data_IF_470513142774
#
_entry.id   IF_470513142774
#
_cell.length_a   1.000
_cell.length_b   1.000
_cell.length_c   1.000
_cell.angle_alpha   90.00
_cell.angle_beta   90.00
_cell.angle_gamma   90.00
#
_symmetry.space_group_name_H-M   'P 1'
#
loop_
_entity.id
_entity.type
_entity.pdbx_description
1 polymer ?
#
# COMPACT_ATOMS: atom_id res chain seq x y z
N UNK A 1 15.57 24.88 -19.75
CA UNK A 1 14.36 24.82 -20.37
C UNK A 1 13.92 23.43 -19.84
N UNK A 2 14.29 22.58 -19.19
CA UNK A 2 13.69 21.22 -17.95
C UNK A 2 12.22 21.37 -17.55
N UNK A 3 12.43 22.69 -16.58
CA UNK A 3 11.64 23.04 -15.90
C UNK A 3 10.08 22.90 -16.52
N UNK A 4 9.56 23.32 -17.52
CA UNK A 4 7.83 23.66 -18.02
C UNK A 4 7.53 22.00 -18.27
N UNK A 5 8.37 20.87 -18.72
CA UNK A 5 8.25 19.83 -18.82
C UNK A 5 7.86 18.83 -18.26
N UNK A 6 8.96 19.22 -17.20
CA UNK A 6 8.44 18.57 -15.34
C UNK A 6 7.21 18.61 -14.81
N UNK A 7 6.93 19.91 -15.05
CA UNK A 7 5.74 20.54 -13.83
C UNK A 7 4.28 20.34 -15.16
N UNK A 8 4.23 20.03 -16.13
CA UNK A 8 3.05 19.67 -16.56
C UNK A 8 2.92 18.14 -16.71
N UNK A 9 4.05 17.47 -16.65
CA UNK A 9 3.95 15.81 -16.47
C UNK A 9 3.51 15.53 -15.13
N UNK A 10 3.86 16.32 -13.90
CA UNK A 10 3.20 16.17 -12.46
C UNK A 10 2.00 16.64 -12.45
N UNK A 11 1.90 17.73 -13.08
CA UNK A 11 0.14 18.19 -13.07
C UNK A 11 -0.55 16.99 -14.08
N UNK A 12 -0.14 16.31 -14.81
CA UNK A 12 -0.94 15.26 -15.40
C UNK A 12 -0.92 14.22 -14.64
N UNK A 13 -0.14 13.52 -13.66
CA UNK A 13 -0.11 12.56 -13.24
C UNK A 13 -0.80 13.03 -11.91
N UNK A 14 -0.37 14.05 -11.21
CA UNK A 14 -0.77 14.34 -9.05
C UNK A 14 -2.06 14.51 -9.25
N UNK A 15 -2.78 14.18 -10.38
CA UNK A 15 -4.21 14.70 -10.22
C UNK A 15 -5.06 13.13 -9.52
N UNK A 16 -4.77 12.01 -10.30
CA UNK A 16 -5.58 10.97 -10.29
C UNK A 16 -4.47 9.27 -10.23
N UNK A 17 -3.27 9.65 -9.78
CA UNK A 17 -2.53 8.55 -10.08
C UNK A 17 -2.47 8.49 -8.15
N UNK A 18 -2.94 9.00 -7.54
CA UNK A 18 -2.76 9.01 -5.95
C UNK A 18 -3.87 7.97 -5.47
N UNK A 19 -4.63 7.44 -6.23
CA UNK A 19 -5.97 6.91 -5.74
C UNK A 19 -6.10 5.22 -6.50
N UNK A 20 -5.07 4.60 -7.37
CA UNK A 20 -4.75 3.46 -8.32
C UNK A 20 -3.75 2.44 -8.17
N UNK A 21 -4.20 1.67 -7.80
CA UNK A 21 -3.17 -0.19 -7.57
C UNK A 21 -2.41 0.40 -8.44
N UNK A 22 -2.27 0.68 -10.02
CA UNK A 22 -1.67 0.62 -11.13
C UNK A 22 -2.01 1.96 -12.06
N UNK A 23 -0.71 2.31 -12.63
CA UNK A 23 -0.56 3.27 -14.03
C UNK A 23 -0.20 2.31 -15.30
N UNK A 24 -1.01 3.06 -16.23
CA UNK A 24 0.03 2.55 -17.80
C UNK A 24 0.11 3.76 -18.52
N UNK A 25 0.95 3.66 -19.26
CA UNK A 25 1.43 4.59 -20.23
C UNK A 25 1.68 3.97 -21.46
N UNK A 26 1.61 4.70 -22.67
CA UNK A 26 1.50 4.23 -24.27
C UNK A 26 2.53 5.29 -24.54
N UNK A 27 3.57 4.61 -24.80
CA UNK A 27 5.34 5.36 -25.93
C UNK A 27 5.33 5.41 -27.32
N UNK A 28 5.57 6.27 -28.11
CA UNK A 28 5.57 6.01 -29.32
C UNK A 28 7.37 6.26 -29.80
N UNK A 29 7.93 5.20 -30.45
CA UNK A 29 9.33 4.76 -30.27
C UNK A 29 9.89 5.65 -31.55
N UNK A 30 11.11 6.50 -31.48
CA UNK A 30 11.21 7.22 -32.36
C UNK A 30 10.32 8.71 -32.73
N UNK A 31 9.43 8.94 -31.50
CA UNK A 31 8.66 10.31 -31.51
C UNK A 31 8.97 10.64 -30.49
N UNK A 32 9.22 10.16 -28.89
CA UNK A 32 8.73 10.41 -27.59
C UNK A 32 10.11 10.59 -26.92
N UNK A 33 10.92 11.35 -27.01
CA UNK A 33 12.24 11.81 -25.84
C UNK A 33 12.12 11.02 -25.00
N UNK A 34 13.70 10.92 -24.83
CA UNK A 34 14.09 9.68 -23.69
C UNK A 34 13.78 10.35 -22.08
N UNK A 35 14.44 11.77 -22.35
CA UNK A 35 14.23 12.61 -21.18
C UNK A 35 13.00 12.74 -20.64
N UNK A 36 11.87 12.54 -21.36
CA UNK A 36 10.34 12.53 -21.11
C UNK A 36 10.25 11.47 -20.23
N UNK A 37 10.85 10.14 -20.69
CA UNK A 37 10.67 9.03 -19.75
C UNK A 37 11.36 8.57 -18.22
N UNK A 38 12.71 9.61 -18.36
CA UNK A 38 13.00 9.61 -17.16
C UNK A 38 12.07 10.60 -16.26
N UNK A 39 11.38 11.51 -16.49
CA UNK A 39 10.74 12.41 -15.47
C UNK A 39 9.78 11.66 -15.43
N UNK A 40 9.01 10.99 -16.15
CA UNK A 40 7.92 9.88 -15.68
C UNK A 40 8.27 9.16 -14.62
N UNK A 41 9.04 8.26 -14.79
CA UNK A 41 9.83 7.52 -14.11
C UNK A 41 10.07 8.41 -12.78
N UNK A 42 10.87 8.97 -12.60
CA UNK A 42 10.90 9.71 -11.37
C UNK A 42 9.57 10.16 -10.76
N UNK A 43 8.47 10.83 -11.53
CA UNK A 43 7.17 11.65 -10.87
C UNK A 43 6.65 10.01 -10.09
N UNK A 44 6.87 9.42 -10.86
CA UNK A 44 5.80 7.93 -10.33
C UNK A 44 6.50 6.85 -8.93
N UNK A 45 8.16 7.25 -9.04
CA UNK A 45 8.73 6.83 -7.93
C UNK A 45 8.17 7.42 -6.74
N UNK A 46 8.13 8.94 -6.82
CA UNK A 46 7.78 10.07 -6.19
C UNK A 46 6.10 9.66 -5.49
N UNK A 47 5.71 8.80 -6.08
CA UNK A 47 4.02 8.58 -6.07
C UNK A 47 3.79 6.86 -5.35
N UNK A 48 5.04 6.40 -5.07
CA UNK A 48 4.89 4.72 -4.76
C UNK A 48 4.87 3.76 -5.74
N UNK A 49 4.64 4.47 -6.97
CA UNK A 49 4.77 3.18 -8.28
C UNK A 49 6.65 2.89 -8.23
N UNK A 50 6.45 1.62 -8.95
CA UNK A 50 7.60 0.96 -9.31
C UNK A 50 7.14 0.56 -10.81
N UNK A 51 7.96 0.21 -11.55
CA UNK A 51 8.05 -0.26 -13.58
C UNK A 51 7.36 -1.77 -12.98
N UNK A 52 6.36 -2.69 -14.00
CA UNK A 52 6.56 -3.45 -13.80
C UNK A 52 6.46 -4.79 -14.94
N UNK A 53 6.37 -4.12 -16.36
CA UNK A 53 6.71 -4.32 -17.51
C UNK A 53 6.37 -3.42 -18.65
N UNK A 54 6.95 -4.08 -19.91
CA UNK A 54 6.91 -3.20 -21.17
C UNK A 54 6.11 -4.37 -22.16
N UNK A 55 5.02 -3.66 -22.79
CA UNK A 55 4.58 -5.17 -23.92
C UNK A 55 4.60 -4.10 -25.03
N UNK A 56 5.41 -4.04 -26.40
CA UNK A 56 5.37 -3.69 -27.68
C UNK A 56 4.07 -4.07 -28.45
N UNK A 57 3.96 -2.77 -29.28
CA UNK A 57 2.92 -3.16 -29.86
C UNK A 57 3.24 -2.86 -31.66
N UNK A 58 2.50 -3.19 -32.73
CA UNK A 58 3.29 -3.56 -34.14
C UNK A 58 3.48 -2.28 -34.43
N UNK A 59 2.46 -1.02 -33.93
CA UNK A 59 2.90 0.35 -34.69
C UNK A 59 4.18 1.17 -33.73
N UNK A 60 5.02 0.29 -33.32
CA UNK A 60 6.21 0.94 -32.30
C UNK A 60 5.70 1.44 -31.32
N UNK A 61 4.27 1.20 -30.96
CA UNK A 61 4.27 1.78 -29.71
C UNK A 61 4.52 0.84 -28.58
N UNK A 62 5.09 0.95 -27.57
CA UNK A 62 5.21 0.42 -26.12
C UNK A 62 4.40 1.11 -25.00
N UNK A 63 3.82 -0.34 -24.20
CA UNK A 63 3.19 -0.34 -23.18
C UNK A 63 3.55 -0.47 -22.29
N UNK A 64 4.41 0.54 -21.02
CA UNK A 64 4.69 0.64 -19.92
C UNK A 64 3.94 0.59 -18.84
N UNK A 65 3.43 -0.12 -18.09
CA UNK A 65 2.92 -1.03 -16.86
C UNK A 65 4.13 -0.25 -15.41
N UNK A 66 3.22 0.10 -14.63
CA UNK A 66 3.63 0.66 -13.54
C UNK A 66 2.33 0.12 -11.69
N UNK A 67 3.14 -0.45 -11.21
CA UNK A 67 1.45 -0.54 -9.88
C UNK A 67 2.70 -0.24 -8.48
N UNK A 68 1.88 0.22 -7.48
CA UNK A 68 2.47 0.36 -6.22
C UNK A 68 3.34 0.08 -6.13
N UNK A 69 4.45 0.06 -4.83
CA UNK A 69 5.31 -0.62 -4.79
C UNK A 69 5.29 -1.55 -3.61
N UNK A 70 4.21 -1.15 -2.66
CA UNK A 70 3.62 -2.18 -1.85
C UNK A 70 2.97 -3.60 -2.38
N UNK A 71 2.53 -3.34 -4.10
CA UNK A 71 2.21 -4.32 -4.58
C UNK A 71 2.41 -5.69 -5.46
N UNK A 72 3.62 -5.14 -4.89
CA UNK A 72 4.65 -6.37 -6.10
C UNK A 72 4.23 -5.94 -7.49
N UNK A 73 5.10 -6.65 -8.53
CA UNK A 73 4.76 -6.69 -9.83
C UNK A 73 3.56 -7.91 -10.63
N UNK A 74 2.74 -8.23 -9.44
CA UNK A 74 1.63 -9.28 -9.37
C UNK A 74 0.26 -8.64 -9.88
N UNK A 75 -0.13 -9.24 -10.52
CA UNK A 75 -1.55 -9.21 -11.61
C UNK A 75 -3.14 -8.91 -10.56
N UNK A 76 -2.78 -10.07 -9.89
CA UNK A 76 -4.08 -9.91 -8.82
C UNK A 76 -3.73 -10.68 -7.43
N UNK A 77 -4.13 -9.85 -6.46
CA UNK A 77 -4.67 -10.15 -4.84
C UNK A 77 -4.50 -11.49 -4.62
N UNK A 78 -4.08 -12.51 -3.77
CA UNK A 78 -4.86 -13.61 -3.54
C UNK A 78 -5.81 -13.15 -1.94
N UNK A 79 -6.48 -13.96 -1.57
CA UNK A 79 -6.80 -14.14 0.52
C UNK A 79 -5.61 -14.82 0.74
N UNK A 80 -5.38 -13.91 1.98
CA UNK A 80 -4.05 -14.24 2.29
C UNK A 80 -4.43 -14.94 3.77
N UNK A 81 -5.31 -13.89 4.50
CA UNK A 81 -5.76 -13.87 5.56
C UNK A 81 -7.63 -13.95 6.05
N UNK A 82 -7.92 -15.05 6.66
CA UNK A 82 -9.37 -14.96 6.47
C UNK A 82 -10.05 -14.86 7.72
N UNK A 83 -11.01 -14.56 7.98
CA UNK A 83 -11.86 -14.28 9.38
C UNK A 83 -13.14 -15.44 9.10
N UNK A 84 -14.03 -15.48 9.99
CA UNK A 84 -15.52 -15.92 9.58
C UNK A 84 -16.16 -15.02 9.25
N UNK A 85 -16.25 -13.32 9.28
CA UNK A 85 -16.44 -12.37 8.59
C UNK A 85 -16.37 -11.94 7.09
N UNK A 86 -15.17 -12.48 6.67
CA UNK A 86 -14.38 -12.12 5.35
C UNK A 86 -13.01 -12.53 5.24
N UNK A 87 -12.27 -12.31 4.07
CA UNK A 87 -10.75 -12.36 3.74
C UNK A 87 -10.45 -11.08 3.59
N UNK A 88 -9.18 -10.42 4.06
CA UNK A 88 -8.31 -9.48 3.68
C UNK A 88 -7.17 -10.22 2.60
N UNK A 89 -7.36 -9.46 1.49
CA UNK A 89 -6.50 -9.36 0.50
C UNK A 89 -5.49 -8.66 0.08
N UNK A 90 -4.02 -9.07 0.58
CA UNK A 90 -3.24 -8.27 0.75
C UNK A 90 -1.83 -8.74 0.08
N UNK A 91 -1.32 -7.57 -0.42
CA UNK A 91 0.03 -7.75 -1.43
C UNK A 91 1.29 -7.29 -0.83
N UNK A 92 1.44 -6.67 0.10
CA UNK A 92 2.75 -6.46 0.62
C UNK A 92 2.58 -4.59 1.45
N UNK A 93 3.45 -4.46 2.31
CA UNK A 93 3.73 -2.94 3.14
C UNK A 93 5.35 -2.70 2.34
N UNK A 94 5.47 -1.18 2.52
CA UNK A 94 6.80 -0.89 2.06
C UNK A 94 7.18 1.01 2.66
N UNK A 95 8.43 0.37 3.57
CA UNK A 95 8.25 1.71 3.94
C UNK A 95 9.76 2.71 4.00
N UNK A 96 9.79 3.85 4.02
CA UNK A 96 10.89 5.06 3.64
C UNK A 96 11.12 5.72 5.51
N UNK A 97 12.09 6.26 5.44
CA UNK A 97 12.18 7.19 6.88
C UNK A 97 11.80 7.94 7.67
N UNK A 98 10.44 8.29 6.84
CA UNK A 98 8.85 9.10 7.08
C UNK A 98 7.65 8.48 7.33
N UNK A 99 7.49 7.08 5.98
CA UNK A 99 6.22 6.83 5.96
C UNK A 99 6.21 5.52 5.82
N UNK A 100 5.21 4.36 6.16
CA UNK A 100 5.03 3.25 6.23
C UNK A 100 3.73 3.32 5.16
N UNK A 101 3.76 2.54 4.33
CA UNK A 101 2.71 2.37 3.43
C UNK A 101 2.02 1.18 2.85
N UNK A 102 1.01 0.46 3.24
CA UNK A 102 0.59 -0.67 3.35
C UNK A 102 -0.58 -1.05 2.29
N UNK A 103 -0.90 -2.18 1.88
CA UNK A 103 -1.83 -2.10 0.84
C UNK A 103 -3.00 -3.35 1.33
N UNK A 104 -3.86 -3.21 1.13
CA UNK A 104 -5.10 -4.47 1.15
C UNK A 104 -6.42 -3.89 0.19
N UNK A 105 -7.47 -4.80 0.53
CA UNK A 105 -8.23 -4.73 0.56
C UNK A 105 -9.17 -5.85 1.59
N UNK A 106 -10.91 -5.99 1.51
CA UNK A 106 -11.29 -6.19 2.20
C UNK A 106 -12.19 -7.33 1.61
N UNK A 107 -12.64 -8.83 1.29
CA UNK A 107 -13.65 -9.23 1.15
C UNK A 107 -14.83 -9.45 1.67
N UNK A 108 -15.86 -9.39 1.93
CA UNK A 108 -16.90 -9.79 2.96
C UNK A 108 -16.81 -11.53 2.54
N UNK A 109 -17.46 -12.04 3.70
CA UNK A 109 -17.90 -13.72 3.03
C UNK A 109 -19.47 -13.41 2.60
N UNK A 110 -20.06 -14.47 1.73
CA UNK A 110 -21.10 -14.22 1.10
C UNK A 110 -22.25 -13.96 2.56
N UNK A 111 -22.42 -14.16 3.47
CA UNK A 111 -23.11 -14.09 4.70
C UNK A 111 -22.74 -12.94 5.45
N UNK A 112 -21.61 -12.52 5.66
CA UNK A 112 -21.14 -11.46 6.99
C UNK A 112 -22.35 -10.08 5.80
N UNK A 113 -22.61 -9.02 7.24
CA UNK A 113 -23.17 -7.76 7.34
C UNK A 113 -21.41 -6.47 6.62
N UNK A 114 -21.29 -6.31 5.42
CA UNK A 114 -20.15 -5.55 5.08
C UNK A 114 -19.88 -4.28 6.23
N UNK A 115 -21.42 -3.77 6.68
CA UNK A 115 -21.06 -2.82 7.32
C UNK A 115 -21.39 -2.40 9.03
N UNK A 116 -21.33 -3.88 9.15
CA UNK A 116 -20.87 -4.26 10.61
C UNK A 116 -19.80 -4.43 11.45
N UNK A 117 -18.67 -4.57 10.46
CA UNK A 117 -17.43 -4.26 11.01
C UNK A 117 -16.29 -3.20 10.52
N UNK A 118 -15.15 -3.07 11.24
CA UNK A 118 -13.87 -2.36 10.76
C UNK A 118 -13.07 -3.35 11.27
N UNK A 119 -11.93 -2.55 10.57
CA UNK A 119 -10.75 -3.22 10.24
C UNK A 119 -9.70 -2.19 11.22
N UNK A 120 -8.93 -2.33 12.20
CA UNK A 120 -8.09 -1.81 13.02
C UNK A 120 -6.43 -1.82 12.40
N UNK A 121 -5.61 -1.52 11.98
CA UNK A 121 -4.23 -1.49 11.29
C UNK A 121 -3.66 -0.91 12.66
N UNK A 122 -2.74 -1.68 13.42
CA UNK A 122 -1.92 -1.09 14.99
C UNK A 122 -0.46 -1.56 13.62
N UNK A 123 0.41 -0.16 14.24
CA UNK A 123 1.83 -0.59 14.53
C UNK A 123 2.53 -0.54 15.86
N UNK A 124 2.86 -1.77 15.99
CA UNK A 124 3.08 -2.11 17.80
C UNK A 124 4.91 -2.41 17.50
N UNK A 125 5.46 -1.75 18.91
CA UNK A 125 6.71 -2.44 19.05
C UNK A 125 7.11 -3.69 19.96
N UNK A 126 8.25 -3.92 19.75
CA UNK A 126 8.95 -5.18 20.29
C UNK A 126 8.05 -5.44 21.35
N UNK A 127 8.00 -4.39 22.56
CA UNK A 127 7.58 -4.23 24.08
C UNK A 127 5.80 -4.46 24.00
N UNK A 128 5.02 -5.29 22.82
CA UNK A 128 3.74 -5.11 22.55
C UNK A 128 3.39 -3.45 22.81
N UNK A 129 3.55 -2.70 22.80
CA UNK A 129 2.74 -1.29 22.50
C UNK A 129 2.79 -0.63 21.35
N UNK A 130 1.16 -0.40 21.27
CA UNK A 130 1.02 0.37 20.59
C UNK A 130 1.04 1.92 19.81
N UNK A 131 1.80 2.10 18.31
CA UNK A 131 2.47 3.77 18.03
C UNK A 131 1.67 4.12 17.53
N UNK A 132 0.77 3.75 16.86
CA UNK A 132 -0.22 4.25 15.70
C UNK A 132 -1.27 3.07 15.20
N UNK A 133 -2.51 3.86 15.42
CA UNK A 133 -3.92 2.87 14.74
C UNK A 133 -4.59 3.90 13.80
N UNK A 134 -4.74 3.27 12.59
CA UNK A 134 -6.13 3.59 11.68
C UNK A 134 -7.10 2.41 11.67
N UNK A 135 -8.32 2.70 12.05
CA UNK A 135 -9.62 1.86 12.46
C UNK A 135 -10.66 2.07 10.84
N UNK A 136 -10.91 1.73 10.01
CA UNK A 136 -11.22 1.85 8.59
C UNK A 136 -12.22 0.43 8.60
N UNK A 137 -13.73 1.32 8.38
CA UNK A 137 -14.99 0.51 8.40
C UNK A 137 -14.49 -0.31 6.82
N UNK A 138 -14.71 -2.04 6.89
CA UNK A 138 -14.68 -3.10 5.86
C UNK A 138 -15.41 -2.79 4.44
N UNK A 139 -16.29 -2.39 4.79
CA UNK A 139 -16.66 -1.74 3.06
C UNK A 139 -16.08 -0.98 2.43
N UNK A 140 -15.41 0.22 3.24
CA UNK A 140 -14.80 0.88 2.13
C UNK A 140 -13.32 0.26 2.13
N UNK A 141 -13.00 -0.73 2.27
CA UNK A 141 -11.96 -1.60 1.96
C UNK A 141 -12.24 -2.58 0.19
N UNK A 142 -13.61 -2.24 0.43
CA UNK A 142 -14.22 -3.19 -0.97
C UNK A 142 -13.07 -3.29 -2.02
N UNK A 143 -12.69 -1.86 -2.72
CA UNK A 143 -11.29 -1.85 -3.70
C UNK A 143 -10.46 -1.74 -2.79
N UNK A 144 -8.54 -2.30 -3.55
CA UNK A 144 -7.70 -2.11 -2.93
C UNK A 144 -7.48 -0.41 -2.34
N UNK A 145 -6.97 -0.64 -0.82
CA UNK A 145 -6.59 0.93 -0.46
C UNK A 145 -4.99 0.96 -0.01
N UNK A 146 -4.43 1.44 -0.11
CA UNK A 146 -2.96 1.71 0.13
C UNK A 146 -3.11 3.27 1.70
N UNK A 147 -3.85 2.57 2.69
CA UNK A 147 -3.55 3.46 4.02
C UNK A 147 -2.21 3.73 4.09
N UNK A 148 -1.87 4.89 5.23
CA UNK A 148 -0.03 5.68 5.35
C UNK A 148 -0.19 5.41 7.07
N UNK A 149 1.16 5.34 7.25
CA UNK A 149 1.62 5.73 8.81
C UNK A 149 2.77 6.58 8.40
N UNK A 150 2.04 7.47 9.42
CA UNK A 150 3.80 8.58 9.61
C UNK A 150 4.62 7.73 10.84
N UNK A 151 6.09 7.82 10.35
CA UNK A 151 7.05 6.70 11.02
C UNK A 151 7.47 8.38 11.75
N UNK A 152 7.71 9.38 10.97
CA UNK A 152 8.62 10.65 11.35
C UNK A 152 8.77 10.59 12.78
N UNK A 153 8.12 10.64 13.83
CA UNK A 153 7.97 10.99 15.40
C UNK A 153 8.13 9.58 15.66
N UNK A 154 8.71 8.23 15.25
CA UNK A 154 9.02 6.93 16.12
C UNK A 154 10.02 7.03 16.36
N UNK A 155 10.53 6.29 17.40
CA UNK A 155 11.65 5.92 17.92
C UNK A 155 12.96 4.79 16.15
N UNK A 156 13.60 4.34 16.88
CA UNK A 156 14.25 3.49 15.49
C UNK A 156 14.10 2.44 16.25
N UNK A 157 13.79 1.05 15.82
CA UNK A 157 13.66 -0.31 16.16
C UNK A 157 12.76 -1.16 15.55
N UNK A 158 12.42 -2.55 16.04
CA UNK A 158 11.41 -3.26 15.23
C UNK A 158 10.21 -2.62 15.33
N UNK A 159 9.46 -2.93 14.58
CA UNK A 159 7.58 -3.06 14.75
C UNK A 159 6.99 -4.27 13.94
N UNK A 160 5.91 -4.40 14.00
CA UNK A 160 5.04 -5.23 13.67
C UNK A 160 3.24 -4.59 13.01
N UNK A 161 3.46 -4.00 12.03
CA UNK A 161 2.36 -4.05 11.20
C UNK A 161 1.37 -4.93 11.85
N UNK A 162 0.43 -4.95 12.51
CA UNK A 162 -0.54 -6.09 13.31
C UNK A 162 -1.99 -4.89 12.47
N UNK A 163 -3.40 -6.40 12.33
CA UNK A 163 -4.74 -6.21 11.51
C UNK A 163 -5.39 -6.52 12.93
N UNK A 164 -6.49 -6.28 13.23
CA UNK A 164 -7.80 -6.75 14.12
C UNK A 164 -9.00 -6.26 13.51
N UNK A 165 -10.00 -7.23 12.92
CA UNK A 165 -11.55 -7.18 12.72
C UNK A 165 -12.19 -7.15 14.06
N UNK A 166 -12.96 -6.64 14.06
CA UNK A 166 -13.96 -6.34 15.02
C UNK A 166 -15.61 -5.38 14.86
N UNK A 167 -16.18 -6.38 15.17
CA UNK A 167 -17.61 -5.53 15.51
C UNK A 167 -17.70 -4.13 15.70
N UNK A 168 -18.26 -3.29 15.08
CA UNK A 168 -18.06 -1.89 14.91
C UNK A 168 -19.18 -0.69 15.93
N UNK A 169 -20.31 -2.13 16.60
CA UNK A 169 -21.15 -1.58 17.60
C UNK A 169 -20.84 -2.37 18.96
N UNK A 170 -19.92 -3.38 19.15
CA UNK A 170 -20.30 -4.30 20.03
C UNK A 170 -18.75 -4.62 20.59
N UNK A 171 -17.70 -3.95 19.42
CA UNK A 171 -16.52 -4.38 19.94
C UNK A 171 -15.73 -5.54 19.95
N UNK A 172 -16.69 -6.70 19.76
CA UNK A 172 -16.35 -8.04 19.64
C UNK A 172 -15.24 -7.99 18.40
N UNK A 173 -14.09 -9.56 18.80
CA UNK A 173 -12.78 -9.46 18.23
C UNK A 173 -13.47 -10.55 17.39
N UNK A 174 -12.62 -10.84 15.82
CA UNK A 174 -13.01 -11.85 15.10
C UNK A 174 -11.45 -12.74 15.17
N UNK A 175 -11.54 -13.54 15.04
CA UNK A 175 -10.57 -14.87 15.31
C UNK A 175 -9.79 -15.00 13.97
N UNK A 176 -8.96 -14.77 13.30
CA UNK A 176 -8.05 -14.84 12.39
C UNK A 176 -7.86 -16.51 11.70
N UNK A 177 -8.23 -16.93 11.16
CA UNK A 177 -7.92 -18.49 11.21
C UNK A 177 -6.85 -18.77 10.76
N UNK A 178 -6.46 -20.13 11.03
CA UNK A 178 -4.94 -20.50 10.97
C UNK A 178 -3.63 -19.83 11.23
N UNK A 179 -4.20 -18.24 12.06
CA UNK A 179 -3.27 -17.40 12.82
C UNK A 179 -2.37 -18.45 13.55
N UNK A 180 -1.23 -18.47 13.89
CA UNK A 180 0.19 -19.17 14.71
C UNK A 180 0.07 -17.99 15.80
N UNK A 181 -0.26 -17.28 15.78
CA UNK A 181 0.05 -16.14 17.15
C UNK A 181 -0.76 -16.60 18.43
N UNK A 182 -0.04 -16.26 18.88
CA UNK A 182 -0.64 -16.13 20.42
C UNK A 182 -2.05 -15.38 20.95
N UNK A 183 -2.12 -14.29 20.28
CA UNK A 183 -3.28 -13.53 20.32
C UNK A 183 -4.31 -13.91 19.15
N UNK A 184 -4.86 -14.63 18.52
CA UNK A 184 -5.65 -15.38 17.60
C UNK A 184 -6.46 -13.77 16.88
N UNK A 185 -6.79 -13.73 17.56
CA UNK A 185 -7.43 -12.16 17.24
C UNK A 185 -6.69 -11.05 15.87
N UNK A 186 -5.36 -10.89 16.47
CA UNK A 186 -4.36 -10.28 15.84
C UNK A 186 -3.34 -10.88 14.88
N UNK A 187 -3.70 -10.56 13.56
CA UNK A 187 -2.74 -10.30 12.38
C UNK A 187 -1.44 -10.11 11.97
N UNK A 188 -0.38 -10.11 12.25
CA UNK A 188 0.61 -9.92 11.21
C UNK A 188 0.93 -9.62 9.96
N UNK A 189 0.65 -8.35 9.61
CA UNK A 189 0.96 -8.22 8.07
C UNK A 189 2.40 -7.93 7.62
N UNK A 190 2.70 -7.38 8.29
CA UNK A 190 4.77 -7.16 7.62
C UNK A 190 5.13 -6.62 8.81
N UNK A 191 6.64 -6.97 8.81
CA UNK A 191 7.21 -6.44 9.99
C UNK A 191 7.91 -5.16 8.86
N UNK A 192 8.25 -4.40 10.43
CA UNK A 192 8.72 -2.86 9.79
C UNK A 192 10.30 -2.81 10.72
N UNK A 193 11.11 -2.19 10.41
CA UNK A 193 12.12 -2.14 10.41
C UNK A 193 12.54 -0.30 10.68
N UNK A 194 12.61 0.31 11.33
CA UNK A 194 13.22 2.16 11.51
C UNK A 194 14.51 2.20 11.79
N UNK A 195 15.59 2.88 10.97
CA UNK A 195 16.82 2.45 11.31
C UNK A 195 16.83 3.58 12.18
N UNK A 196 17.65 3.92 12.89
CA UNK A 196 18.71 4.69 13.83
C UNK A 196 18.75 6.02 12.60
N UNK A 197 18.35 7.55 13.01
CA UNK A 197 18.74 8.58 12.47
C UNK A 197 19.92 8.83 12.77
N UNK A 198 20.69 9.54 12.07
CA UNK A 198 22.01 10.34 11.93
C UNK A 198 21.69 11.41 12.79
N UNK A 199 22.17 11.61 13.76
CA UNK A 199 21.83 12.86 14.69
C UNK A 199 22.53 13.80 14.35
N UNK A 200 21.10 14.93 13.04
CA UNK A 200 21.27 16.28 12.34
C UNK A 200 22.25 17.44 13.71
N UNK A 201 23.45 16.83 13.15
CA UNK A 201 24.25 18.02 13.99
C UNK A 201 23.38 19.56 13.82
N UNK A 202 23.23 19.96 14.95
CA UNK A 202 22.46 21.50 14.77
C UNK A 202 23.28 22.46 14.89
#
# INVERSE_FOLDING_TARGET
>A
MHSRNTRDIDERIGGSVLETPGYWILFQRGVTDPSDMAVVRETLDKYNYEACGIQAFPNKVDLYTYRWKSLQCDTQPKATYNTDTGAYLHYGAVHDETRLLFTGAWQPAADADPQSHNISFQLIDADWRSHAQIDLPTWSLSDMRQPIFELADLPAGDYRLMAVVYNAQTGERQVWRDNEDWIPEMQQLAEVTIPERAATSS
#
